data_IF_244453596008
#
_entry.id   IF_244453596008
#
_cell.length_a   1.000
_cell.length_b   1.000
_cell.length_c   1.000
_cell.angle_alpha   90.00
_cell.angle_beta   90.00
_cell.angle_gamma   90.00
#
_symmetry.space_group_name_H-M   'P 1'
#
loop_
_entity.id
_entity.type
_entity.pdbx_description
1 polymer ?
#
# COMPACT_ATOMS: atom_id res chain seq x y z
N UNK A 1 -4.33 -9.72 10.57
CA UNK A 1 -4.84 -11.01 10.13
C UNK A 1 -3.78 -11.99 10.00
N UNK A 2 -4.39 -13.10 10.73
CA UNK A 2 -3.43 -14.61 10.99
C UNK A 2 -2.64 -15.42 10.14
N UNK A 3 -1.12 -15.35 10.26
CA UNK A 3 -0.26 -16.01 10.18
C UNK A 3 -0.57 -17.42 9.38
N UNK A 4 -1.41 -17.82 8.57
CA UNK A 4 -1.44 -18.56 8.09
C UNK A 4 -1.30 -19.01 6.77
N UNK A 5 -1.68 -17.75 5.86
CA UNK A 5 -0.74 -17.52 4.63
C UNK A 5 0.66 -17.81 4.56
N UNK A 6 1.72 -17.20 5.38
CA UNK A 6 3.14 -16.51 5.33
C UNK A 6 4.11 -17.87 5.31
N UNK A 7 3.27 -19.20 5.86
CA UNK A 7 4.35 -20.49 5.56
C UNK A 7 4.04 -20.51 3.79
N UNK A 8 2.74 -21.07 3.90
CA UNK A 8 1.98 -21.08 2.29
C UNK A 8 2.83 -20.81 1.15
N UNK A 9 2.76 -19.36 1.40
CA UNK A 9 3.77 -18.38 0.47
C UNK A 9 5.07 -18.98 0.36
N UNK A 10 5.86 -19.19 1.06
CA UNK A 10 7.37 -19.89 1.14
C UNK A 10 7.51 -20.96 0.94
N UNK A 11 6.20 -22.03 0.89
CA UNK A 11 6.36 -23.38 0.30
C UNK A 11 6.71 -23.15 -1.30
N UNK A 12 5.32 -22.13 -1.42
CA UNK A 12 5.03 -22.32 -2.97
C UNK A 12 6.55 -21.56 -3.87
N UNK A 13 7.17 -20.48 -3.13
CA UNK A 13 8.59 -20.06 -3.48
C UNK A 13 9.51 -21.30 -3.64
N UNK A 14 9.70 -22.33 -2.52
CA UNK A 14 10.10 -23.62 -2.60
C UNK A 14 10.05 -24.53 -3.82
N UNK A 15 8.60 -24.76 -4.08
CA UNK A 15 8.24 -25.13 -5.21
C UNK A 15 8.77 -24.38 -6.54
N UNK A 16 9.00 -22.85 -6.80
CA UNK A 16 8.89 -22.50 -7.83
C UNK A 16 10.72 -22.87 -8.10
N UNK A 17 11.38 -22.71 -7.35
CA UNK A 17 12.68 -23.06 -7.36
C UNK A 17 13.11 -24.32 -7.16
N UNK A 18 12.43 -25.52 -6.98
CA UNK A 18 13.04 -26.97 -7.27
C UNK A 18 12.30 -27.66 -8.60
N UNK A 19 10.92 -27.18 -9.13
CA UNK A 19 9.92 -27.61 -9.92
C UNK A 19 8.97 -26.36 -10.81
N UNK A 20 10.12 -25.35 -11.41
CA UNK A 20 9.30 -24.49 -12.31
C UNK A 20 8.04 -24.68 -12.74
N UNK A 21 8.24 -25.67 -13.30
CA UNK A 21 6.94 -26.51 -14.21
C UNK A 21 5.72 -26.17 -13.81
N UNK A 22 5.59 -27.02 -12.12
CA UNK A 22 4.55 -27.04 -11.14
C UNK A 22 4.26 -26.21 -10.52
N UNK A 23 4.89 -24.94 -10.27
CA UNK A 23 4.69 -23.40 -10.36
C UNK A 23 3.39 -22.71 -11.29
N UNK A 24 3.91 -23.34 -12.42
CA UNK A 24 3.52 -22.34 -14.17
C UNK A 24 1.72 -22.65 -13.71
N UNK A 25 1.75 -24.61 -13.49
CA UNK A 25 0.37 -25.22 -13.45
C UNK A 25 -0.55 -25.06 -12.28
N UNK A 26 0.27 -24.28 -10.96
CA UNK A 26 -0.55 -23.74 -9.88
C UNK A 26 -0.90 -22.24 -10.45
N UNK A 27 -0.10 -21.66 -10.83
CA UNK A 27 -0.66 -20.24 -11.32
C UNK A 27 -1.67 -19.91 -12.32
N UNK A 28 -1.45 -20.89 -13.61
CA UNK A 28 -2.24 -21.10 -14.44
C UNK A 28 -4.00 -21.25 -13.92
N UNK A 29 -3.78 -22.37 -13.27
CA UNK A 29 -5.06 -22.78 -12.33
C UNK A 29 -5.76 -21.65 -11.53
N UNK A 30 -4.89 -20.65 -10.88
CA UNK A 30 -5.51 -19.81 -10.53
C UNK A 30 -5.87 -18.42 -11.07
N UNK A 31 -5.27 -18.50 -11.95
CA UNK A 31 -5.52 -17.50 -12.95
C UNK A 31 -6.51 -17.41 -13.65
N UNK A 32 -6.94 -18.80 -13.99
CA UNK A 32 -7.90 -19.18 -14.80
C UNK A 32 -9.44 -18.99 -13.82
N UNK A 33 -9.17 -19.23 -12.42
CA UNK A 33 -10.28 -19.28 -11.31
C UNK A 33 -10.54 -18.04 -10.79
N UNK A 34 -9.71 -17.10 -10.78
CA UNK A 34 -9.57 -15.54 -10.65
C UNK A 34 -9.02 -14.84 -11.77
N UNK A 35 -9.62 -14.43 -12.73
CA UNK A 35 -9.27 -13.63 -14.30
C UNK A 35 -8.50 -12.49 -13.51
N UNK A 36 -8.97 -11.66 -12.68
CA UNK A 36 -8.86 -10.55 -12.67
C UNK A 36 -7.26 -10.29 -11.49
N UNK A 37 -7.34 -11.47 -10.95
CA UNK A 37 -6.08 -11.54 -9.80
C UNK A 37 -4.53 -11.48 -10.70
N UNK A 38 -4.58 -11.98 -11.88
CA UNK A 38 -3.11 -11.54 -12.31
C UNK A 38 -3.15 -10.24 -12.63
N UNK A 39 -3.77 -9.43 -13.25
CA UNK A 39 -4.13 -7.69 -13.32
C UNK A 39 -3.64 -7.29 -11.69
N UNK A 40 -4.53 -7.35 -11.17
CA UNK A 40 -4.32 -6.99 -9.65
C UNK A 40 -2.78 -6.97 -9.18
N UNK A 41 -2.36 -8.30 -9.32
CA UNK A 41 -0.95 -8.29 -8.98
C UNK A 41 0.09 -8.26 -9.39
N UNK A 42 -0.07 -7.85 -10.75
CA UNK A 42 0.87 -6.83 -11.97
C UNK A 42 1.30 -5.47 -11.42
N UNK A 43 -0.29 -5.24 -11.35
CA UNK A 43 -0.61 -3.59 -11.16
C UNK A 43 0.27 -3.43 -9.19
N UNK A 44 0.27 -4.15 -8.62
CA UNK A 44 0.32 -4.12 -7.59
C UNK A 44 1.97 -4.35 -7.65
N UNK A 45 2.80 -5.15 -8.12
CA UNK A 45 4.00 -5.26 -8.15
C UNK A 45 4.65 -4.21 -8.56
N UNK A 46 4.07 -3.56 -9.80
CA UNK A 46 4.59 -2.52 -10.81
C UNK A 46 4.29 -1.28 -9.20
N UNK A 47 3.44 -0.97 -9.07
CA UNK A 47 3.93 0.33 -7.74
C UNK A 47 4.62 0.02 -6.42
N UNK A 48 4.86 -1.50 -6.76
CA UNK A 48 6.03 -1.54 -5.40
C UNK A 48 7.76 -1.84 -6.28
N UNK A 49 7.87 -1.50 -7.84
CA UNK A 49 8.45 -1.34 -8.47
C UNK A 49 9.57 -2.67 -8.61
N UNK A 50 9.08 -4.08 -8.16
CA UNK A 50 9.06 -4.80 -8.53
C UNK A 50 9.49 -5.37 -10.00
N UNK A 51 8.33 -4.88 -11.05
CA UNK A 51 8.21 -5.40 -12.23
C UNK A 51 8.32 -3.79 -13.12
N UNK A 52 8.47 -3.59 -14.20
CA UNK A 52 8.26 -2.32 -14.72
C UNK A 52 7.12 -2.43 -15.78
N UNK A 53 6.53 -0.89 -16.11
CA UNK A 53 5.27 -1.09 -16.80
C UNK A 53 5.25 -1.40 -18.00
N UNK A 54 6.76 -1.54 -18.78
CA UNK A 54 6.53 -2.53 -19.39
C UNK A 54 6.07 -3.89 -19.72
N UNK A 55 7.27 -4.80 -18.52
CA UNK A 55 6.86 -6.03 -18.17
C UNK A 55 5.55 -6.39 -18.25
N UNK A 56 4.76 -5.18 -17.06
CA UNK A 56 3.07 -5.50 -17.33
C UNK A 56 2.25 -5.54 -18.56
N UNK A 57 2.22 -4.85 -19.06
CA UNK A 57 2.07 -4.36 -20.39
C UNK A 57 1.96 -5.81 -21.55
N UNK A 58 3.15 -6.36 -21.41
CA UNK A 58 3.35 -7.79 -21.63
C UNK A 58 2.77 -8.71 -21.54
N UNK A 59 3.16 -9.30 -20.44
CA UNK A 59 2.16 -9.99 -19.32
C UNK A 59 0.93 -10.14 -19.28
N UNK A 60 -0.27 -8.73 -19.86
CA UNK A 60 -1.42 -9.13 -19.54
C UNK A 60 -1.78 -8.62 -21.05
N UNK A 61 -0.74 -8.53 -22.24
CA UNK A 61 -0.63 -8.17 -23.22
C UNK A 61 -2.23 -7.37 -23.53
N UNK A 62 -1.43 -5.92 -22.89
CA UNK A 62 -1.84 -4.68 -22.80
C UNK A 62 -1.09 -3.91 -23.63
N UNK A 63 -1.33 -2.29 -24.36
CA UNK A 63 -0.52 -1.16 -24.55
C UNK A 63 0.16 -0.37 -22.92
N UNK A 64 0.90 -0.28 -23.22
CA UNK A 64 1.68 0.35 -22.17
C UNK A 64 0.93 1.41 -21.55
N UNK A 65 0.31 2.62 -21.88
CA UNK A 65 -0.55 3.46 -21.55
C UNK A 65 -1.87 2.70 -21.13
N UNK A 66 -1.97 1.67 -21.69
CA UNK A 66 -3.45 1.30 -20.47
C UNK A 66 -2.62 0.63 -19.04
N UNK A 67 -1.26 -0.09 -19.12
CA UNK A 67 -0.72 -0.32 -17.92
C UNK A 67 -0.73 0.97 -16.73
N UNK A 68 -0.45 2.40 -17.73
CA UNK A 68 0.20 3.51 -17.01
C UNK A 68 -1.82 3.95 -16.30
N UNK A 69 -2.57 4.11 -17.39
CA UNK A 69 -3.89 3.99 -17.04
C UNK A 69 -4.11 3.33 -15.70
N UNK A 70 -4.06 1.99 -15.94
CA UNK A 70 -4.38 1.32 -15.08
C UNK A 70 -3.38 1.17 -13.58
N UNK A 71 -2.48 1.65 -13.18
CA UNK A 71 -1.76 2.20 -12.10
C UNK A 71 -2.55 3.49 -11.82
N UNK A 72 -2.65 4.19 -12.54
CA UNK A 72 -2.68 5.34 -12.24
C UNK A 72 -4.75 5.01 -11.20
N UNK A 73 -5.52 4.43 -12.02
CA UNK A 73 -6.84 4.06 -11.15
C UNK A 73 -6.49 3.21 -10.13
N UNK A 74 -5.26 2.46 -10.14
CA UNK A 74 -4.96 1.72 -8.62
C UNK A 74 -4.65 2.67 -7.62
N UNK A 75 -4.06 3.73 -8.11
CA UNK A 75 -3.57 4.46 -7.28
C UNK A 75 -4.84 5.73 -6.89
N UNK A 76 -5.48 5.84 -7.36
CA UNK A 76 -6.71 7.13 -7.36
C UNK A 76 -7.95 6.27 -6.63
N UNK A 77 -7.79 4.93 -6.20
CA UNK A 77 -8.56 3.73 -5.32
C UNK A 77 -8.21 3.48 -4.24
N UNK A 78 -6.57 4.46 -3.96
CA UNK A 78 -5.98 3.53 -2.66
C UNK A 78 -6.01 3.79 -1.41
N UNK A 79 -7.26 3.22 -1.43
CA UNK A 79 -7.92 3.17 -0.02
C UNK A 79 -7.31 1.54 0.52
N UNK A 80 -6.98 0.51 -0.14
CA UNK A 80 -6.30 -1.15 0.57
C UNK A 80 -5.19 -0.75 0.99
N UNK A 81 -4.70 0.27 1.39
CA UNK A 81 -3.33 0.76 1.79
C UNK A 81 -3.71 1.28 3.64
N UNK A 82 -4.92 1.57 3.70
CA UNK A 82 -5.58 1.98 4.49
C UNK A 82 -6.14 1.21 5.60
N UNK A 83 -6.32 0.91 6.82
CA UNK A 83 -7.31 -0.24 7.46
C UNK A 83 -7.64 0.83 8.95
N UNK A 84 -9.17 0.75 9.03
CA UNK A 84 -9.72 1.36 10.18
C UNK A 84 -9.31 0.35 11.53
N UNK A 85 -8.52 0.74 12.54
CA UNK A 85 -8.05 0.14 13.76
C UNK A 85 -8.57 0.72 15.07
N UNK A 86 -9.47 0.36 16.00
CA UNK A 86 -10.20 0.92 17.07
C UNK A 86 -10.72 2.49 16.60
N UNK A 87 -11.10 2.81 15.70
CA UNK A 87 -11.64 4.10 15.03
C UNK A 87 -10.93 4.92 14.42
N UNK A 88 -9.33 4.54 14.19
CA UNK A 88 -8.39 5.36 13.74
C UNK A 88 -8.15 4.95 12.47
N UNK A 89 -8.00 5.48 11.29
CA UNK A 89 -7.46 5.16 10.26
C UNK A 89 -5.75 5.16 10.21
N UNK A 90 -5.57 3.84 9.50
CA UNK A 90 -3.41 3.14 9.93
C UNK A 90 -3.32 2.53 8.83
N UNK A 91 -1.86 2.92 8.79
CA UNK A 91 -1.43 2.28 7.34
C UNK A 91 -1.08 1.35 6.87
N UNK A 92 -0.94 -0.09 6.40
CA UNK A 92 -1.34 -1.39 6.28
C UNK A 92 -0.02 -2.02 6.74
N UNK A 93 1.48 -1.47 6.28
CA UNK A 93 2.55 -2.55 6.72
C UNK A 93 2.88 -1.85 7.64
N UNK A 94 2.62 -1.31 8.34
CA UNK A 94 3.65 -0.51 9.61
C UNK A 94 2.52 0.10 10.68
N UNK A 95 1.56 0.26 10.97
CA UNK A 95 0.05 0.93 11.97
C UNK A 95 0.24 2.34 12.25
N UNK A 96 1.46 3.01 11.46
CA UNK A 96 1.33 4.14 11.71
C UNK A 96 -0.03 4.83 11.30
N UNK A 97 -0.73 5.36 12.15
CA UNK A 97 -1.79 6.53 11.66
C UNK A 97 -1.76 8.14 10.98
N UNK A 98 -2.56 7.74 10.01
CA UNK A 98 -2.70 8.73 8.58
C UNK A 98 -2.69 9.93 8.99
N UNK A 99 -3.19 10.15 11.09
CA UNK A 99 -3.10 11.71 11.06
C UNK A 99 -1.52 11.78 11.48
N UNK A 100 -0.94 11.03 11.74
CA UNK A 100 0.59 11.43 12.13
C UNK A 100 1.44 12.06 11.24
N UNK A 101 0.91 11.27 9.62
CA UNK A 101 1.64 11.53 8.48
C UNK A 101 0.94 12.64 7.76
N UNK A 102 -0.01 12.82 8.42
CA UNK A 102 -0.37 13.95 7.65
C UNK A 102 -0.25 15.03 8.81
N UNK A 103 0.02 15.39 10.14
CA UNK A 103 0.61 15.83 10.91
C UNK A 103 1.99 16.33 10.94
N UNK A 104 2.87 15.44 10.34
CA UNK A 104 4.47 15.86 10.04
C UNK A 104 4.41 16.36 8.60
N UNK A 105 3.92 15.90 7.48
CA UNK A 105 3.35 16.79 6.54
C UNK A 105 3.00 18.57 6.33
N UNK A 106 2.16 18.58 7.44
CA UNK A 106 1.52 20.53 7.81
C UNK A 106 2.57 21.17 8.09
N UNK A 107 3.66 20.44 8.92
CA UNK A 107 4.75 21.21 9.60
C UNK A 107 5.44 21.71 8.34
N UNK A 108 5.60 21.72 7.02
CA UNK A 108 6.49 22.07 5.92
C UNK A 108 7.05 21.20 5.64
N UNK A 109 6.92 19.83 5.56
CA UNK A 109 7.50 18.36 5.21
C UNK A 109 7.03 17.99 3.88
N UNK A 110 8.30 17.85 2.68
CA UNK A 110 8.13 17.08 1.16
C UNK A 110 7.36 15.96 1.49
N UNK A 111 6.92 15.36 0.61
CA UNK A 111 6.75 13.59 0.54
C UNK A 111 7.83 13.37 0.47
N UNK A 112 9.29 13.72 -0.28
CA UNK A 112 10.42 13.52 -0.15
C UNK A 112 10.82 13.20 1.80
N UNK A 113 10.73 14.13 2.29
CA UNK A 113 11.18 14.46 3.12
C UNK A 113 10.45 13.39 4.15
N UNK A 114 8.98 13.40 4.13
CA UNK A 114 8.51 12.25 4.68
C UNK A 114 9.04 10.86 4.33
N UNK A 115 9.21 10.33 4.13
CA UNK A 115 10.27 9.52 3.07
C UNK A 115 11.16 9.04 3.60
N UNK A 116 12.16 9.80 3.69
CA UNK A 116 13.33 10.05 4.55
C UNK A 116 13.13 9.79 6.08
N UNK A 117 12.11 10.53 6.72
CA UNK A 117 11.85 10.15 8.10
C UNK A 117 11.36 9.15 8.79
N UNK A 118 10.58 8.45 7.59
CA UNK A 118 9.82 6.93 7.46
C UNK A 118 10.62 5.76 6.51
N UNK A 119 11.79 5.47 6.59
CA UNK A 119 12.31 4.42 5.66
C UNK A 119 11.81 3.28 5.33
N UNK A 120 11.47 3.07 6.07
CA UNK A 120 10.22 1.87 6.06
C UNK A 120 9.07 1.70 5.08
N UNK A 121 8.64 3.18 5.11
CA UNK A 121 7.24 3.58 4.39
C UNK A 121 7.48 3.72 3.11
N UNK A 122 6.67 2.74 2.06
CA UNK A 122 7.13 2.90 0.48
C UNK A 122 6.28 4.21 0.29
N UNK A 123 6.76 4.82 -1.07
CA UNK A 123 6.16 6.04 -1.04
C UNK A 123 4.86 6.32 -1.81
N UNK A 124 4.37 5.34 -2.07
CA UNK A 124 2.79 4.51 -2.21
C UNK A 124 1.83 4.86 -1.30
N UNK A 125 2.13 4.63 0.11
CA UNK A 125 1.79 4.49 1.41
C UNK A 125 2.00 5.68 1.77
N UNK A 126 2.72 6.98 2.20
CA UNK A 126 3.00 7.95 2.20
C UNK A 126 1.74 8.64 1.32
N UNK A 127 1.88 8.65 0.11
CA UNK A 127 0.89 9.17 -0.80
C UNK A 127 -0.52 8.74 -0.37
N UNK A 128 -0.73 7.68 -0.02
CA UNK A 128 -2.03 7.28 0.04
C UNK A 128 -2.77 7.82 1.41
N UNK A 129 -2.03 7.99 2.74
CA UNK A 129 -2.22 8.77 3.71
C UNK A 129 -2.43 9.96 3.55
N UNK A 130 -1.77 10.82 2.77
CA UNK A 130 -2.15 12.28 2.57
C UNK A 130 -3.38 12.30 1.48
N UNK A 131 -3.64 11.60 0.84
CA UNK A 131 -5.06 11.39 0.01
C UNK A 131 -6.12 10.98 0.79
N UNK A 132 -5.78 9.83 1.79
CA UNK A 132 -7.22 10.14 3.08
C UNK A 132 -7.04 11.21 3.85
N UNK A 133 -6.14 11.74 4.18
CA UNK A 133 -6.43 13.02 4.90
C UNK A 133 -7.30 14.38 4.21
N UNK A 134 -7.01 14.29 3.02
CA UNK A 134 -7.28 15.14 2.09
C UNK A 134 -9.09 14.76 1.75
N UNK A 135 -9.27 13.81 1.52
CA UNK A 135 -10.72 13.04 1.81
C UNK A 135 -11.57 12.49 2.42
N UNK A 136 -10.93 13.12 4.27
CA UNK A 136 -11.22 13.05 5.16
C UNK A 136 -10.70 13.52 6.17
N UNK A 137 -10.45 15.70 6.17
CA UNK A 137 -10.16 15.97 6.36
C UNK A 137 -10.53 16.40 8.13
N UNK A 138 -12.20 16.49 8.73
CA UNK A 138 -13.01 16.34 9.43
C UNK A 138 -12.17 15.05 11.10
N UNK A 139 -12.20 14.57 10.60
CA UNK A 139 -11.25 13.15 10.94
C UNK A 139 -9.89 13.42 11.63
N UNK A 140 -9.21 13.51 10.68
CA UNK A 140 -8.11 13.90 10.96
C UNK A 140 -7.90 14.56 11.39
N UNK A 141 -8.37 16.20 11.57
CA UNK A 141 -8.17 16.83 12.31
C UNK A 141 -8.75 16.82 13.49
N UNK A 142 -9.53 16.32 13.94
CA UNK A 142 -10.33 15.83 15.59
C UNK A 142 -9.02 14.92 15.90
N UNK A 143 -8.31 14.43 14.97
CA UNK A 143 -7.58 13.18 16.10
C UNK A 143 -6.21 14.01 16.26
N UNK A 144 -5.80 14.74 15.17
CA UNK A 144 -4.66 15.52 15.54
C UNK A 144 -4.87 16.65 16.65
N UNK A 145 -5.66 17.69 16.58
CA UNK A 145 -6.31 18.42 17.80
C UNK A 145 -6.05 17.51 19.50
N UNK A 146 -6.51 16.26 19.21
CA UNK A 146 -6.80 15.49 20.42
C UNK A 146 -5.29 15.16 20.92
N UNK A 147 -4.94 15.06 19.87
CA UNK A 147 -3.31 14.61 20.14
C UNK A 147 -2.54 15.77 20.91
N UNK A 148 -2.39 16.89 20.05
CA UNK A 148 -2.35 18.55 20.85
C UNK A 148 -2.65 18.77 22.35
N UNK A 149 -3.59 18.52 22.29
CA UNK A 149 -3.95 18.69 23.52
C UNK A 149 -3.85 17.78 24.76
N UNK A 150 -3.77 16.32 24.45
CA UNK A 150 -3.20 15.60 25.53
C UNK A 150 -1.47 16.05 25.86
N UNK A 151 -0.66 16.30 24.51
CA UNK A 151 0.77 16.45 24.49
C UNK A 151 1.02 18.25 25.39
N UNK A 152 0.16 19.19 25.03
CA UNK A 152 0.05 19.99 25.78
C UNK A 152 0.00 20.30 27.19
N UNK A 153 -1.19 19.10 27.54
CA UNK A 153 -1.28 19.12 29.21
C UNK A 153 -0.20 18.22 30.01
N UNK A 154 0.67 17.15 29.26
CA UNK A 154 2.56 16.88 30.13
C UNK A 154 3.42 17.95 29.98
N UNK A 155 3.05 19.33 29.51
CA UNK A 155 4.17 20.38 29.63
C UNK A 155 3.51 21.40 30.73
N UNK A 156 2.55 21.16 31.45
CA UNK A 156 1.63 22.20 32.71
C UNK A 156 1.92 20.97 34.17
N UNK A 157 2.95 21.31 34.83
CA UNK A 157 3.51 20.83 35.85
C UNK A 157 4.20 21.21 36.52
#
# INVERSE_FOLDING_TARGET
MTSRASWQIDQLRRVGQRTPERLDELLTALWNRYPNLLEELAIMAADEGQVSLQEVAELLSIGREEAESKLAHYHSTGDHRIEIIDGVAKLVSCRIAVWEVEREYRKGSSVSALAAMYPSLPMSEIKAALRYADTHPDEINAMIEKFELIGAGRYVR
#
